data_IF_821188439480
#
_entry.id   IF_821188439480
#
_cell.length_a   1.000
_cell.length_b   1.000
_cell.length_c   1.000
_cell.angle_alpha   90.00
_cell.angle_beta   90.00
_cell.angle_gamma   90.00
#
_symmetry.space_group_name_H-M   'P 1'
#
loop_
_entity.id
_entity.type
_entity.pdbx_description
1 polymer ?
#
# COMPACT_ATOMS: atom_id res chain seq x y z
N UNK A 1 -24.33 -5.86 -7.82
CA UNK A 1 -22.76 -6.13 -8.16
C UNK A 1 -22.51 -5.26 -6.61
N UNK A 2 -21.18 -5.98 -6.00
CA UNK A 2 -21.10 -5.78 -4.54
C UNK A 2 -20.51 -4.90 -4.06
N UNK A 3 -20.78 -4.01 -3.56
CA UNK A 3 -20.32 -3.00 -2.46
C UNK A 3 -19.35 -3.31 -1.45
N UNK A 4 -18.53 -4.31 -2.19
CA UNK A 4 -17.70 -4.44 -0.75
C UNK A 4 -16.36 -3.96 -0.54
N UNK A 5 -15.98 -2.13 -0.65
CA UNK A 5 -15.02 -1.20 -0.41
C UNK A 5 -14.79 -0.78 0.86
N UNK A 6 -16.23 -1.00 1.96
CA UNK A 6 -15.64 -0.54 3.11
C UNK A 6 -14.31 -1.37 4.13
N UNK A 7 -13.56 -0.40 3.62
CA UNK A 7 -12.44 -0.01 4.86
C UNK A 7 -12.49 -1.74 5.80
N UNK A 8 -11.73 -2.86 4.33
CA UNK A 8 -11.43 -3.89 4.81
C UNK A 8 -10.06 -3.95 5.94
N UNK A 9 -9.83 -4.62 7.15
CA UNK A 9 -8.01 -4.38 7.85
C UNK A 9 -7.50 -4.64 6.93
N UNK A 10 -6.68 -4.09 6.58
CA UNK A 10 -5.19 -4.25 5.29
C UNK A 10 -4.27 -5.47 6.45
N UNK A 11 -4.18 -5.26 7.75
CA UNK A 11 -2.98 -5.80 8.67
C UNK A 11 -2.83 -7.68 7.91
N UNK A 12 -4.13 -7.90 8.27
CA UNK A 12 -3.67 -9.70 8.31
C UNK A 12 -3.70 -10.18 6.88
N UNK A 13 -4.08 -9.20 5.76
CA UNK A 13 -4.17 -9.70 4.15
C UNK A 13 -2.59 -9.26 3.53
N UNK A 14 -1.74 -8.33 3.76
CA UNK A 14 -0.79 -7.64 3.91
C UNK A 14 0.49 -8.81 4.41
N UNK A 15 1.33 -9.16 3.35
CA UNK A 15 2.68 -9.52 3.74
C UNK A 15 3.69 -9.68 3.18
N UNK A 16 4.91 -9.08 4.08
CA UNK A 16 5.76 -8.27 3.91
C UNK A 16 6.87 -9.74 3.51
N UNK A 17 7.39 -9.25 1.86
CA UNK A 17 8.40 -10.55 1.17
C UNK A 17 9.83 -10.26 0.95
N UNK A 18 10.16 -10.92 1.45
CA UNK A 18 12.14 -10.95 1.25
C UNK A 18 12.64 -12.24 0.55
N UNK A 19 13.37 -11.22 -0.73
CA UNK A 19 13.58 -12.48 -1.68
C UNK A 19 15.58 -12.17 -1.64
N UNK A 20 16.15 -13.35 -1.87
CA UNK A 20 17.51 -13.71 -2.04
C UNK A 20 17.51 -14.71 -3.02
N UNK A 21 18.76 -14.40 -4.09
CA UNK A 21 19.12 -12.93 -4.14
C UNK A 21 18.06 -11.78 -4.70
N UNK A 22 18.93 -10.61 -4.63
CA UNK A 22 18.66 -9.27 -5.41
C UNK A 22 17.43 -9.58 -6.62
N UNK A 23 16.41 -8.91 -6.90
CA UNK A 23 15.80 -8.98 -8.13
C UNK A 23 16.02 -7.70 -8.98
N UNK A 24 16.70 -7.85 -9.74
CA UNK A 24 17.39 -6.86 -10.93
C UNK A 24 16.28 -6.78 -12.02
N UNK A 25 15.73 -7.54 -12.26
CA UNK A 25 14.75 -7.35 -13.40
C UNK A 25 13.39 -6.94 -12.98
N UNK A 26 12.12 -6.02 -14.10
CA UNK A 26 10.77 -6.28 -13.64
C UNK A 26 10.23 -7.82 -14.04
N UNK A 27 11.40 -8.51 -15.09
CA UNK A 27 10.21 -9.97 -15.37
C UNK A 27 10.44 -10.74 -14.39
N UNK A 28 11.68 -10.45 -13.68
CA UNK A 28 11.75 -11.47 -12.28
C UNK A 28 10.41 -11.11 -11.33
N UNK A 29 10.56 -9.60 -11.41
CA UNK A 29 9.21 -9.25 -10.24
C UNK A 29 7.80 -9.63 -10.40
N UNK A 30 7.58 -9.76 -12.14
CA UNK A 30 6.35 -10.29 -12.68
C UNK A 30 6.45 -12.01 -12.37
N UNK A 31 7.05 -12.53 -12.26
CA UNK A 31 7.26 -14.16 -12.23
C UNK A 31 6.63 -14.30 -10.96
N UNK A 32 7.66 -13.30 -9.70
CA UNK A 32 7.37 -13.64 -8.57
C UNK A 32 5.80 -13.01 -8.37
N UNK A 33 5.48 -12.13 -8.56
CA UNK A 33 3.54 -12.15 -8.62
C UNK A 33 2.80 -12.89 -9.07
N UNK A 34 3.20 -13.54 -10.39
CA UNK A 34 2.79 -14.82 -10.99
C UNK A 34 2.67 -15.94 -9.71
N UNK A 35 3.49 -16.28 -8.77
CA UNK A 35 4.14 -17.24 -7.90
C UNK A 35 3.18 -16.79 -6.66
N UNK A 36 3.06 -15.75 -6.31
CA UNK A 36 2.22 -15.27 -5.42
C UNK A 36 0.69 -14.99 -5.91
N UNK A 37 0.26 -15.17 -6.90
CA UNK A 37 -0.86 -15.18 -7.59
C UNK A 37 -1.42 -16.83 -7.57
N UNK A 38 -0.64 -17.69 -6.99
CA UNK A 38 -1.53 -19.13 -7.06
C UNK A 38 -1.56 -19.44 -5.68
N UNK A 39 -1.33 -18.57 -4.72
CA UNK A 39 -2.21 -18.59 -3.31
C UNK A 39 -3.71 -18.09 -3.39
N UNK A 40 -4.12 -16.96 -3.91
CA UNK A 40 -4.60 -16.42 -4.22
C UNK A 40 -4.73 -14.68 -5.03
N UNK A 41 -5.70 -14.15 -5.01
CA UNK A 41 -5.85 -12.76 -5.77
C UNK A 41 -5.05 -11.77 -4.71
N UNK A 42 -4.00 -11.25 -5.41
CA UNK A 42 -3.37 -9.75 -5.34
C UNK A 42 -4.07 -8.81 -5.70
N UNK A 43 -4.25 -7.93 -5.06
CA UNK A 43 -5.02 -6.64 -4.99
C UNK A 43 -3.85 -5.50 -5.21
N UNK A 44 -2.93 -5.90 -4.62
CA UNK A 44 -1.89 -4.71 -4.84
C UNK A 44 -0.39 -5.65 -4.42
N UNK A 45 0.56 -5.21 -5.31
CA UNK A 45 1.69 -5.82 -5.66
C UNK A 45 2.97 -4.72 -5.74
N UNK A 46 3.95 -4.14 -4.77
CA UNK A 46 5.07 -3.32 -4.90
C UNK A 46 6.35 -3.73 -4.44
N UNK A 47 7.31 -3.51 -5.34
CA UNK A 47 8.57 -3.31 -5.16
C UNK A 47 9.26 -2.33 -4.71
N UNK A 48 10.16 -2.18 -3.49
CA UNK A 48 10.64 -1.18 -3.11
C UNK A 48 11.51 -0.79 -3.40
N UNK A 49 12.15 -1.76 -4.49
CA UNK A 49 13.38 -1.12 -5.04
C UNK A 49 13.28 0.09 -6.19
N UNK A 50 11.61 0.54 -6.59
CA UNK A 50 11.29 1.64 -7.60
C UNK A 50 10.93 2.50 -7.07
N UNK A 51 10.79 2.11 -5.57
CA UNK A 51 10.79 3.36 -4.47
C UNK A 51 11.04 4.62 -4.35
N UNK A 52 10.93 5.69 -3.90
CA UNK A 52 11.96 6.77 -3.57
C UNK A 52 12.66 6.50 -2.54
N UNK A 53 12.70 5.70 -1.86
CA UNK A 53 13.47 5.28 -0.90
C UNK A 53 13.64 3.49 -1.06
N UNK A 54 14.55 3.20 -1.92
CA UNK A 54 14.91 1.62 -2.46
C UNK A 54 15.17 1.30 -1.01
N UNK A 55 14.16 -0.11 -1.00
CA UNK A 55 14.50 -0.54 -0.01
C UNK A 55 14.75 -2.53 -0.37
N UNK A 56 16.12 -2.58 -0.83
CA UNK A 56 16.60 -3.88 -1.20
C UNK A 56 15.59 -4.96 -0.84
N UNK A 57 15.60 -5.91 -1.82
CA UNK A 57 15.02 -7.81 -1.15
C UNK A 57 13.81 -7.49 -0.76
N UNK A 58 13.18 -6.19 -0.82
CA UNK A 58 11.80 -6.18 -0.28
C UNK A 58 10.80 -5.85 -0.74
N UNK A 59 9.43 -6.32 -0.67
CA UNK A 59 8.50 -6.21 -1.81
C UNK A 59 7.15 -6.68 -0.69
N UNK A 60 6.05 -5.92 -0.90
CA UNK A 60 5.05 -5.68 -1.00
C UNK A 60 3.89 -6.79 -1.10
N UNK A 61 3.20 -7.11 -0.69
CA UNK A 61 1.79 -7.93 -1.34
C UNK A 61 0.30 -7.65 -0.54
N UNK A 62 -0.61 -7.14 -0.69
CA UNK A 62 -2.18 -7.09 -0.31
C UNK A 62 -2.86 -8.09 -1.08
N UNK A 63 -3.22 -9.32 -0.38
CA UNK A 63 -4.27 -10.17 -0.98
C UNK A 63 -5.67 -9.19 -0.63
N UNK A 64 -6.67 -10.09 -1.81
CA UNK A 64 -7.69 -9.75 -1.17
C UNK A 64 -8.21 -10.45 -0.34
N UNK A 65 -7.86 -11.64 0.20
CA UNK A 65 -8.28 -12.61 1.28
C UNK A 65 -7.39 -12.70 2.03
N UNK A 66 -7.66 -12.94 3.36
CA UNK A 66 -6.96 -13.09 4.40
C UNK A 66 -6.41 -14.62 4.69
N UNK A 67 -7.20 -15.33 4.23
CA UNK A 67 -6.68 -16.74 3.71
C UNK A 67 -5.36 -17.26 2.87
N UNK A 68 -5.20 -16.16 1.80
CA UNK A 68 -4.60 -16.51 0.71
C UNK A 68 -3.19 -16.17 1.47
N UNK A 69 -3.04 -15.02 2.07
CA UNK A 69 -2.01 -14.43 3.04
C UNK A 69 -1.83 -15.89 3.91
N UNK A 70 -2.23 -16.22 4.74
CA UNK A 70 -2.01 -17.45 5.68
C UNK A 70 -1.27 -18.31 4.91
N UNK A 71 -2.20 -18.75 4.14
CA UNK A 71 -1.34 -19.93 3.11
C UNK A 71 0.01 -19.52 2.55
N UNK A 72 0.56 -18.21 2.18
CA UNK A 72 1.50 -17.55 1.62
C UNK A 72 2.77 -17.53 3.07
N UNK A 73 2.27 -17.46 4.29
CA UNK A 73 2.84 -17.48 5.58
C UNK A 73 3.29 -19.12 5.73
N UNK A 74 1.99 -19.98 5.93
CA UNK A 74 2.35 -21.08 6.26
C UNK A 74 3.23 -22.35 5.14
N UNK A 75 3.04 -21.58 3.94
CA UNK A 75 4.35 -22.06 2.89
C UNK A 75 5.78 -21.44 3.17
N UNK A 76 6.15 -20.58 3.61
CA UNK A 76 7.44 -20.09 4.00
C UNK A 76 8.15 -20.45 4.72
N UNK A 77 9.34 -20.70 4.08
CA UNK A 77 10.09 -20.18 2.89
C UNK A 77 9.89 -20.67 1.77
N UNK A 78 9.47 -20.28 0.78
CA UNK A 78 8.97 -20.96 -0.96
C UNK A 78 11.08 -20.74 -1.59
N UNK A 79 11.38 -21.66 -2.57
CA UNK A 79 12.39 -22.04 -2.90
C UNK A 79 12.01 -22.31 -4.71
N UNK A 80 12.55 -21.69 -5.40
CA UNK A 80 11.67 -21.82 -6.91
C UNK A 80 12.98 -21.41 -7.50
N UNK A 81 12.53 -21.62 -9.02
CA UNK A 81 13.75 -21.17 -9.70
C UNK A 81 13.33 -20.37 -11.57
N UNK A 82 13.57 -19.65 -11.56
CA UNK A 82 13.53 -18.53 -12.67
C UNK A 82 14.30 -18.05 -13.92
N UNK A 83 14.37 -17.98 -14.41
CA UNK A 83 15.22 -17.77 -15.53
C UNK A 83 14.47 -15.88 -15.87
N UNK A 84 15.93 -15.16 -15.79
CA UNK A 84 15.63 -13.44 -15.60
C UNK A 84 15.57 -13.81 -17.48
N UNK A 85 14.59 -13.32 -17.93
CA UNK A 85 14.73 -12.40 -19.34
C UNK A 85 15.86 -11.53 -19.91
N UNK A 86 16.22 -11.71 -20.75
CA UNK A 86 17.82 -11.15 -21.08
C UNK A 86 19.39 -11.58 -21.21
N UNK A 87 19.29 -12.67 -20.32
CA UNK A 87 20.54 -13.46 -19.86
C UNK A 87 20.89 -14.25 -21.08
N UNK A 88 21.92 -13.90 -21.63
CA UNK A 88 22.43 -14.58 -22.87
C UNK A 88 22.59 -16.19 -23.21
N UNK A 89 22.66 -17.12 -21.68
CA UNK A 89 22.39 -18.83 -22.04
C UNK A 89 21.50 -18.74 -20.84
N UNK A 90 20.09 -19.15 -20.66
CA UNK A 90 19.28 -19.95 -19.95
C UNK A 90 19.52 -20.04 -18.69
N UNK A 91 19.92 -18.95 -18.00
CA UNK A 91 20.90 -19.29 -16.56
C UNK A 91 19.48 -19.36 -15.47
N UNK A 92 19.28 -20.24 -15.37
CA UNK A 92 18.37 -20.32 -14.43
C UNK A 92 19.11 -20.04 -12.75
N UNK A 93 18.38 -19.33 -12.23
CA UNK A 93 18.33 -18.67 -10.73
C UNK A 93 17.87 -19.31 -9.86
N UNK A 94 18.21 -19.97 -8.75
CA UNK A 94 17.39 -20.26 -7.45
C UNK A 94 17.31 -18.84 -6.53
N UNK A 95 15.99 -18.67 -6.60
CA UNK A 95 15.29 -18.09 -5.64
C UNK A 95 14.68 -18.55 -4.15
N UNK A 96 14.87 -17.68 -3.17
CA UNK A 96 14.23 -17.89 -2.24
C UNK A 96 13.32 -16.87 -1.48
N UNK A 97 12.10 -17.19 -1.21
CA UNK A 97 11.01 -16.31 -0.71
C UNK A 97 10.58 -16.35 0.48
N UNK A 98 11.10 -15.37 1.11
CA UNK A 98 10.58 -15.67 2.65
C UNK A 98 9.44 -14.37 3.05
N UNK A 99 8.33 -14.64 3.46
CA UNK A 99 7.18 -14.09 3.70
C UNK A 99 7.04 -13.91 5.19
N UNK A 100 6.39 -12.35 5.45
CA UNK A 100 6.33 -12.24 7.00
C UNK A 100 5.20 -11.32 7.31
N UNK A 101 4.30 -12.12 8.06
CA UNK A 101 3.09 -10.49 8.56
C UNK A 101 3.65 -9.07 8.14
N UNK A 102 3.17 -8.44 7.61
CA UNK A 102 3.65 -7.29 7.42
C UNK A 102 3.08 -6.39 8.79
N UNK A 103 4.01 -5.58 9.48
CA UNK A 103 3.84 -4.69 10.63
C UNK A 103 3.76 -3.14 10.01
N UNK A 104 3.76 -3.16 8.63
CA UNK A 104 3.73 -1.87 8.21
C UNK A 104 2.29 -1.07 8.30
N UNK A 105 2.81 0.12 8.67
CA UNK A 105 1.45 0.88 8.55
C UNK A 105 0.68 1.42 7.19
N UNK A 106 -0.14 0.17 6.54
CA UNK A 106 -0.69 0.09 5.35
C UNK A 106 -1.04 1.36 4.91
N UNK A 107 -1.99 2.11 5.91
CA UNK A 107 -3.00 3.38 5.81
C UNK A 107 -1.59 4.68 5.09
N UNK A 108 -0.95 4.82 6.13
CA UNK A 108 -0.04 5.70 5.85
C UNK A 108 0.90 5.47 4.87
N UNK A 109 1.21 4.56 4.32
CA UNK A 109 1.81 4.65 3.06
C UNK A 109 0.74 4.43 1.30
N UNK A 110 -0.33 3.52 1.76
CA UNK A 110 -1.67 4.22 0.60
C UNK A 110 -1.63 5.76 0.48
N UNK A 111 -1.90 6.52 1.90
CA UNK A 111 -2.25 8.20 2.05
C UNK A 111 -0.70 8.73 1.70
N UNK A 112 0.67 7.82 1.24
CA UNK A 112 1.42 8.65 0.87
C UNK A 112 1.31 8.97 -0.93
N UNK A 113 0.73 7.84 -1.57
CA UNK A 113 1.01 7.64 -2.80
C UNK A 113 0.45 9.14 -3.45
N UNK A 114 0.91 9.14 -4.22
CA UNK A 114 0.30 10.13 -5.66
C UNK A 114 -0.74 10.59 -6.33
N UNK A 115 -1.82 9.21 -6.16
CA UNK A 115 -2.44 8.74 -6.95
C UNK A 115 -4.09 8.97 -5.98
N UNK A 116 -3.63 9.02 -4.69
CA UNK A 116 -4.37 8.31 -3.38
C UNK A 116 -5.36 9.85 -2.72
N UNK A 117 -5.85 9.79 -3.12
CA UNK A 117 -7.26 11.14 -2.74
C UNK A 117 -7.13 12.44 -1.93
N UNK A 118 -7.59 12.98 -1.87
CA UNK A 118 -7.83 14.18 -1.19
C UNK A 118 -6.59 14.10 0.17
N UNK A 119 -5.79 15.26 0.34
CA UNK A 119 -4.72 15.32 1.70
C UNK A 119 -5.42 14.80 3.02
N UNK A 120 -4.86 13.73 3.56
CA UNK A 120 -5.38 13.35 4.89
C UNK A 120 -4.33 13.70 6.40
N UNK A 121 -4.19 14.22 6.69
CA UNK A 121 -3.01 14.68 7.66
C UNK A 121 -3.50 13.47 8.55
N UNK A 122 -2.51 12.82 8.68
CA UNK A 122 -2.61 11.49 9.91
C UNK A 122 -2.54 11.90 11.05
N UNK A 123 -3.67 12.10 11.95
CA UNK A 123 -3.27 13.06 13.62
C UNK A 123 -2.76 12.21 14.31
N UNK A 124 -2.64 11.54 13.92
CA UNK A 124 -2.19 9.90 15.32
C UNK A 124 -0.41 9.84 15.45
N UNK A 125 0.20 10.69 14.76
CA UNK A 125 1.81 10.32 14.90
C UNK A 125 1.88 10.87 16.33
N UNK A 126 2.33 10.23 17.44
CA UNK A 126 3.10 10.43 18.85
C UNK A 126 3.99 12.04 18.80
N UNK A 127 4.78 11.89 17.41
CA UNK A 127 5.69 13.03 17.15
C UNK A 127 5.10 14.11 17.01
N UNK A 128 3.94 13.96 15.72
CA UNK A 128 3.05 15.49 15.33
C UNK A 128 2.28 15.73 16.51
N UNK A 129 2.00 15.01 17.77
CA UNK A 129 1.10 15.58 19.05
C UNK A 129 2.32 16.55 19.35
N UNK A 130 3.24 15.70 19.75
CA UNK A 130 4.28 16.52 20.59
C UNK A 130 4.72 17.82 20.03
N UNK A 131 5.26 17.70 18.70
CA UNK A 131 4.93 18.85 17.86
C UNK A 131 4.19 20.02 17.88
N UNK A 132 2.65 19.33 17.72
CA UNK A 132 1.85 20.40 17.53
C UNK A 132 1.30 20.99 18.94
N UNK A 133 1.38 20.48 20.10
CA UNK A 133 2.26 21.22 21.60
C UNK A 133 2.89 22.42 21.36
N UNK A 134 4.58 22.33 20.49
CA UNK A 134 5.29 22.95 20.92
C UNK A 134 5.26 24.22 19.91
N UNK A 135 4.68 23.76 18.35
CA UNK A 135 5.22 24.87 17.43
C UNK A 135 3.61 25.34 17.18
N UNK A 136 4.06 27.13 17.30
CA UNK A 136 2.72 27.96 17.34
C UNK A 136 1.97 28.19 17.09
N UNK A 137 2.06 27.27 15.75
CA UNK A 137 0.38 26.97 14.32
C UNK A 137 0.56 25.73 14.29
N UNK A 138 -0.64 25.26 13.81
CA UNK A 138 -1.26 24.03 13.27
C UNK A 138 -1.09 24.26 12.06
N UNK A 139 -0.15 23.05 11.27
CA UNK A 139 0.51 22.89 10.26
C UNK A 139 2.06 22.87 10.10
N UNK A 140 2.31 23.70 10.75
CA UNK A 140 3.74 23.88 11.03
C UNK A 140 4.93 21.98 11.10
N UNK A 141 3.93 21.57 11.94
CA UNK A 141 4.34 20.30 12.43
C UNK A 141 4.06 18.89 11.28
N UNK A 142 3.81 19.20 10.28
CA UNK A 142 3.96 18.23 9.64
C UNK A 142 5.26 18.14 8.43
N UNK A 143 5.58 16.82 8.71
CA UNK A 143 7.00 16.31 8.31
C UNK A 143 6.74 16.16 6.74
N UNK A 144 6.45 17.61 6.05
CA UNK A 144 6.48 16.90 4.31
C UNK A 144 7.49 16.63 3.74
N UNK A 145 7.72 15.73 4.23
CA UNK A 145 8.82 14.86 2.93
C UNK A 145 7.66 15.14 1.26
N UNK A 146 8.42 15.86 0.55
CA UNK A 146 8.17 16.66 -0.37
C UNK A 146 7.19 15.57 -1.00
N UNK A 147 6.14 16.26 -1.21
CA UNK A 147 4.99 15.62 -2.17
C UNK A 147 5.21 16.79 -3.67
N UNK A 148 5.12 16.46 -4.83
CA UNK A 148 4.98 17.48 -5.49
C UNK A 148 3.38 17.81 -6.17
N UNK A 149 3.66 19.09 -6.43
CA UNK A 149 1.91 19.69 -6.41
C UNK A 149 1.10 18.98 -7.46
N UNK A 150 -0.10 18.92 -6.91
CA UNK A 150 -1.03 18.13 -7.71
C UNK A 150 -1.17 19.26 -9.06
N UNK A 151 -1.15 18.35 -10.23
CA UNK A 151 -1.85 19.12 -11.34
C UNK A 151 -3.49 19.88 -11.15
N UNK A 152 -3.27 21.22 -11.34
CA UNK A 152 -4.72 21.82 -11.05
C UNK A 152 -6.42 20.77 -11.67
N UNK A 153 -6.01 20.13 -12.10
CA UNK A 153 -7.09 18.90 -12.93
C UNK A 153 -7.95 18.18 -11.55
N UNK A 154 -6.73 17.74 -11.28
CA UNK A 154 -6.93 16.81 -10.18
C UNK A 154 -7.70 17.14 -8.39
N UNK A 155 -7.42 18.42 -8.30
CA UNK A 155 -7.60 19.07 -7.39
C UNK A 155 -9.05 19.54 -7.91
N UNK A 156 -9.52 20.14 -8.88
CA UNK A 156 -11.04 20.51 -9.49
C UNK A 156 -11.77 19.19 -9.31
N UNK A 157 -11.45 18.51 -9.60
CA UNK A 157 -12.31 17.24 -9.72
C UNK A 157 -12.25 16.42 -8.21
N UNK A 158 -11.79 16.51 -7.18
CA UNK A 158 -11.51 16.17 -5.86
C UNK A 158 -12.20 17.17 -4.97
N UNK A 159 -12.40 19.01 -5.47
CA UNK A 159 -13.35 19.44 -5.07
C UNK A 159 -14.67 19.40 -5.41
N UNK A 160 -15.03 18.64 -6.37
CA UNK A 160 -16.22 18.87 -7.10
C UNK A 160 -16.93 17.22 -6.30
N UNK A 161 -16.20 16.49 -5.84
CA UNK A 161 -16.54 15.20 -5.41
C UNK A 161 -16.52 15.17 -3.77
N UNK A 162 -16.09 16.64 -3.21
CA UNK A 162 -15.78 16.44 -1.94
C UNK A 162 -17.47 17.60 -1.60
N UNK A 163 -17.96 18.55 -2.74
CA UNK A 163 -18.89 19.44 -2.58
C UNK A 163 -20.00 18.25 -2.80
N UNK A 164 -20.44 17.38 -3.67
CA UNK A 164 -20.63 16.36 -3.77
C UNK A 164 -21.39 15.64 -2.64
N UNK A 165 -20.05 14.91 -1.86
CA UNK A 165 -20.19 14.36 -0.58
C UNK A 165 -20.85 14.44 0.43
N UNK A 166 -22.05 14.77 0.95
CA UNK A 166 -22.88 15.24 1.95
C UNK A 166 -22.19 14.89 3.50
N UNK A 167 -21.97 15.90 4.06
CA UNK A 167 -20.86 15.50 4.99
C UNK A 167 -21.70 15.07 6.56
N UNK A 168 -21.29 14.00 6.61
CA UNK A 168 -21.83 13.76 8.48
C UNK A 168 -22.97 14.11 8.84
N UNK A 169 -22.72 15.70 9.32
CA UNK A 169 -23.54 16.44 9.77
C UNK A 169 -24.80 16.77 8.42
N UNK A 170 -24.80 16.86 7.57
CA UNK A 170 -25.61 17.00 6.93
C UNK A 170 -26.78 15.84 6.64
N UNK A 171 -25.76 14.50 6.29
CA UNK A 171 -26.74 13.48 6.52
C UNK A 171 -27.50 13.36 8.21
N UNK A 172 -26.77 13.80 9.26
CA UNK A 172 -27.75 13.86 10.36
C UNK A 172 -28.67 15.00 10.25
N UNK A 173 -28.71 16.03 9.65
CA UNK A 173 -29.26 16.84 10.05
C UNK A 173 -30.83 16.58 8.61
N UNK A 174 -30.98 15.92 7.40
CA UNK A 174 -31.67 15.00 6.49
C UNK A 174 -32.05 13.61 7.38
N UNK A 175 -31.87 13.50 8.45
CA UNK A 175 -32.30 12.28 9.29
C UNK A 175 -33.69 12.60 9.48
N UNK A 176 -34.72 12.16 9.05
CA UNK A 176 -35.60 12.23 9.99
C UNK A 176 -36.11 12.06 11.59
N UNK A 177 -36.54 12.94 11.72
CA UNK A 177 -36.32 12.77 13.61
C UNK A 177 -37.90 12.17 13.54
N UNK A 178 -37.58 10.38 14.22
CA UNK A 178 -38.38 9.97 14.06
C UNK A 178 -39.30 10.16 15.71
N UNK A 179 -40.74 10.65 15.16
CA UNK A 179 -41.68 10.73 16.96
C UNK A 179 -41.94 9.16 17.13
#
# INVERSE_FOLDING_TARGET
MSISGLIRPIANRAVHVRLHPRVETLAESREILRLMQTFGRVEMFRNFKYDAQPLANSMIAIYESDDAARKLLEESPLRFVMSPEGSPEGQQRHYQLQANPSTFHHRDHIDQSVYNGSYKVSNRSLVQEDLAKTVPMLGLSEFTLRKPEKPWRVLRRDKEREETTKTLRHLLEDAPTSN
#
